data_IF_548804060234
#
_entry.id   IF_548804060234
#
_cell.length_a   1.000
_cell.length_b   1.000
_cell.length_c   1.000
_cell.angle_alpha   90.00
_cell.angle_beta   90.00
_cell.angle_gamma   90.00
#
_symmetry.space_group_name_H-M   'P 1'
#
loop_
_entity.id
_entity.type
_entity.pdbx_description
1 polymer ?
#
# COMPACT_ATOMS: atom_id res chain seq x y z
N UNK A 1 57.30 11.73 -29.17
CA UNK A 1 55.91 11.91 -29.70
C UNK A 1 54.95 10.39 -29.43
N UNK A 2 54.65 10.76 -28.12
CA UNK A 2 53.79 9.67 -27.40
C UNK A 2 51.88 9.82 -27.91
N UNK A 3 51.44 9.23 -29.16
CA UNK A 3 49.85 9.16 -29.77
C UNK A 3 49.54 8.15 -28.19
N UNK A 4 48.93 8.94 -27.40
CA UNK A 4 47.83 8.50 -26.70
C UNK A 4 46.15 8.19 -27.58
N UNK A 5 45.79 7.28 -28.32
CA UNK A 5 45.00 6.94 -28.48
C UNK A 5 43.87 7.08 -26.90
N UNK A 6 42.86 7.93 -27.12
CA UNK A 6 41.87 7.84 -26.47
C UNK A 6 40.73 7.06 -26.60
N UNK A 7 40.49 5.48 -26.26
CA UNK A 7 39.59 5.11 -26.41
C UNK A 7 37.92 5.80 -25.54
N UNK A 8 37.38 6.29 -26.60
CA UNK A 8 36.16 6.64 -25.92
C UNK A 8 35.35 5.20 -26.62
N UNK A 9 35.04 4.15 -25.40
CA UNK A 9 34.07 3.19 -25.25
C UNK A 9 32.71 3.97 -25.42
N UNK A 10 32.21 4.14 -26.76
CA UNK A 10 30.54 4.69 -26.79
C UNK A 10 30.03 3.46 -26.05
N UNK A 11 29.52 4.11 -24.69
CA UNK A 11 28.63 3.29 -24.04
C UNK A 11 26.99 3.16 -25.09
N UNK A 12 26.88 1.84 -26.07
CA UNK A 12 25.99 1.41 -26.77
C UNK A 12 24.52 1.12 -25.79
N UNK A 13 23.71 2.07 -26.03
CA UNK A 13 22.53 1.84 -25.17
C UNK A 13 21.61 0.55 -25.98
N UNK A 14 21.27 -0.37 -24.70
CA UNK A 14 20.85 -2.03 -25.16
C UNK A 14 19.87 -1.20 -26.03
N UNK A 15 19.77 -2.45 -27.06
CA UNK A 15 18.60 -2.32 -28.06
C UNK A 15 17.40 -2.28 -27.67
N UNK A 16 16.12 -1.80 -27.97
CA UNK A 16 14.98 -1.70 -27.01
C UNK A 16 14.38 -2.92 -27.06
N UNK A 17 14.42 -3.89 -27.61
CA UNK A 17 14.06 -5.28 -27.39
C UNK A 17 14.47 -5.87 -26.26
N UNK A 18 15.81 -5.87 -26.30
CA UNK A 18 16.31 -6.22 -24.82
C UNK A 18 15.87 -5.33 -23.52
N UNK A 19 15.80 -3.63 -23.81
CA UNK A 19 15.15 -3.09 -22.12
C UNK A 19 13.80 -3.40 -22.04
N UNK A 20 13.01 -3.57 -22.77
CA UNK A 20 11.82 -3.98 -22.91
C UNK A 20 11.75 -5.62 -21.94
N UNK A 21 12.29 -6.26 -22.29
CA UNK A 21 12.19 -7.71 -21.83
C UNK A 21 13.00 -7.38 -20.20
N UNK A 22 13.77 -6.69 -20.06
CA UNK A 22 14.04 -6.60 -18.90
C UNK A 22 13.81 -5.88 -17.97
N UNK A 23 12.94 -5.06 -18.91
CA UNK A 23 11.66 -4.42 -17.76
C UNK A 23 10.33 -5.15 -17.59
N UNK A 24 10.15 -6.20 -18.14
CA UNK A 24 9.03 -6.68 -17.90
C UNK A 24 9.60 -7.92 -16.79
N UNK A 25 11.01 -8.53 -17.08
CA UNK A 25 11.29 -9.40 -15.98
C UNK A 25 11.54 -8.73 -14.27
N UNK A 26 11.85 -7.28 -14.25
CA UNK A 26 11.75 -6.41 -13.42
C UNK A 26 10.52 -5.99 -12.79
N UNK A 27 9.28 -5.84 -13.34
CA UNK A 27 8.00 -5.45 -13.07
C UNK A 27 7.25 -7.12 -12.47
N UNK A 28 7.58 -8.10 -13.02
CA UNK A 28 7.92 -9.11 -12.58
C UNK A 28 8.07 -9.76 -11.27
N UNK A 29 9.18 -9.53 -11.25
CA UNK A 29 9.95 -9.93 -10.00
C UNK A 29 9.12 -9.20 -9.03
N UNK A 30 8.99 -7.80 -8.81
CA UNK A 30 8.38 -7.04 -8.09
C UNK A 30 6.58 -7.30 -7.38
N UNK A 31 6.18 -7.76 -8.82
CA UNK A 31 4.46 -8.50 -8.45
C UNK A 31 4.75 -9.63 -7.91
N UNK A 32 5.43 -10.79 -7.62
CA UNK A 32 6.45 -11.98 -6.93
C UNK A 32 6.45 -11.65 -5.97
N UNK A 33 7.17 -10.21 -5.38
CA UNK A 33 7.30 -9.84 -3.92
C UNK A 33 5.94 -9.53 -3.72
N UNK A 34 5.43 -8.82 -4.08
CA UNK A 34 3.93 -8.25 -3.46
C UNK A 34 2.84 -9.04 -3.08
N UNK A 35 3.27 -10.23 -4.52
CA UNK A 35 1.83 -11.58 -3.65
C UNK A 35 2.60 -12.54 -2.99
N UNK A 36 3.80 -12.67 -2.55
CA UNK A 36 4.47 -13.53 -1.54
C UNK A 36 4.03 -12.08 0.18
N UNK A 37 4.58 -10.89 0.16
CA UNK A 37 4.08 -9.94 0.95
C UNK A 37 2.38 -10.31 1.39
N UNK A 38 1.85 -10.41 0.53
CA UNK A 38 0.46 -10.68 0.68
C UNK A 38 -0.34 -11.81 1.39
N UNK A 39 0.60 -12.77 0.77
CA UNK A 39 0.55 -13.99 1.35
C UNK A 39 1.39 -14.34 3.28
N UNK A 40 1.99 -13.78 3.21
CA UNK A 40 2.58 -13.26 4.28
C UNK A 40 1.92 -12.25 5.72
N UNK A 41 0.87 -11.78 4.84
CA UNK A 41 0.35 -11.11 6.27
C UNK A 41 -0.92 -12.14 6.26
N UNK A 42 -0.98 -12.67 5.46
CA UNK A 42 -2.68 -13.52 5.50
C UNK A 42 -2.31 -14.89 6.56
N UNK A 43 -1.22 -15.48 6.36
CA UNK A 43 -0.96 -16.26 7.36
C UNK A 43 -0.24 -16.04 8.42
N UNK A 44 0.26 -14.72 8.82
CA UNK A 44 0.18 -14.49 10.30
C UNK A 44 -0.22 -13.34 10.80
N UNK A 45 -1.21 -12.81 9.89
CA UNK A 45 -1.61 -11.67 11.01
C UNK A 45 -3.47 -12.18 11.03
N UNK A 46 -3.86 -12.00 12.57
CA UNK A 46 -5.08 -12.97 12.55
C UNK A 46 -6.49 -11.94 11.98
N UNK A 47 -6.55 -10.74 11.73
CA UNK A 47 -7.68 -9.79 11.32
C UNK A 47 -6.87 -8.83 10.09
N UNK A 48 -6.68 -8.79 9.30
CA UNK A 48 -5.78 -7.90 8.20
C UNK A 48 -6.81 -7.54 7.91
N UNK A 49 -6.52 -6.21 7.09
CA UNK A 49 -7.97 -5.28 6.29
C UNK A 49 -6.79 -4.79 4.69
N UNK A 50 -7.40 -4.51 3.63
CA UNK A 50 -6.80 -4.03 2.86
C UNK A 50 -7.35 -2.80 2.25
N UNK A 51 -6.69 -1.78 2.60
CA UNK A 51 -7.07 -0.28 2.06
C UNK A 51 -6.92 -0.01 0.97
N UNK A 52 -8.39 0.35 0.72
CA UNK A 52 -8.75 0.47 -0.74
C UNK A 52 -9.52 2.10 -0.71
N UNK A 53 -8.67 2.75 -1.58
CA UNK A 53 -8.75 4.14 -2.01
C UNK A 53 -9.55 5.02 -2.78
N UNK A 54 -9.57 3.70 -4.26
CA UNK A 54 -9.71 3.98 -5.43
C UNK A 54 -8.69 4.81 -5.78
N UNK A 55 -7.56 4.84 -5.38
CA UNK A 55 -6.42 5.39 -6.57
C UNK A 55 -5.38 4.66 -6.49
N UNK A 56 -4.82 5.00 -7.77
CA UNK A 56 -4.00 4.18 -8.64
C UNK A 56 -2.80 3.28 -8.31
N UNK A 57 -2.78 3.33 -7.00
CA UNK A 57 -1.44 2.69 -6.16
C UNK A 57 -2.58 1.23 -5.56
N UNK A 58 -3.71 1.92 -5.25
CA UNK A 58 -4.56 0.99 -4.12
C UNK A 58 -5.38 -0.07 -5.35
N UNK A 59 -4.97 0.25 -6.88
CA UNK A 59 -5.81 -0.36 -7.52
C UNK A 59 -4.75 -1.67 -8.04
N UNK A 60 -3.45 -1.03 -7.93
CA UNK A 60 -2.43 -2.00 -8.47
C UNK A 60 -2.75 -2.56 -7.11
N UNK A 61 -2.38 -2.52 -5.79
CA UNK A 61 -2.64 -3.59 -4.69
C UNK A 61 -4.17 -3.87 -4.46
N UNK A 62 -4.35 -3.74 -5.09
CA UNK A 62 -6.51 -4.41 -5.66
C UNK A 62 -5.96 -5.69 -6.67
N UNK A 63 -5.23 -5.73 -7.57
CA UNK A 63 -4.98 -6.57 -8.62
C UNK A 63 -4.26 -7.81 -7.82
N UNK A 64 -3.15 -7.19 -7.33
CA UNK A 64 -2.15 -8.33 -6.89
C UNK A 64 -2.50 -8.60 -5.39
N UNK A 65 -3.46 -8.26 -4.61
CA UNK A 65 -4.68 -9.27 -3.76
C UNK A 65 -5.30 -10.29 -5.29
N UNK A 66 -6.07 -9.92 -6.42
CA UNK A 66 -6.85 -10.80 -6.73
C UNK A 66 -5.73 -12.23 -7.71
N UNK A 67 -4.92 -11.65 -7.84
CA UNK A 67 -3.38 -12.57 -7.91
C UNK A 67 -2.38 -13.72 -7.14
N UNK A 68 -2.78 -13.03 -5.65
CA UNK A 68 -2.03 -13.80 -4.62
C UNK A 68 -3.19 -14.90 -3.92
N UNK A 69 -4.36 -14.66 -4.41
CA UNK A 69 -5.47 -15.53 -3.84
C UNK A 69 -6.49 -16.19 -4.58
N UNK A 70 -6.04 -15.67 -6.03
CA UNK A 70 -7.28 -16.40 -7.25
C UNK A 70 -6.75 -18.06 -7.04
N UNK A 71 -7.98 -18.62 -7.24
CA UNK A 71 -9.42 -18.39 -7.62
C UNK A 71 -9.82 -18.50 -6.39
N UNK A 72 -9.60 -18.45 -4.74
CA UNK A 72 -10.09 -18.15 -3.87
C UNK A 72 -10.73 -16.70 -3.95
N UNK A 73 -11.19 -16.26 -2.43
CA UNK A 73 -11.70 -14.50 -2.11
C UNK A 73 -10.63 -14.42 -1.34
N UNK A 74 -10.68 -12.81 -0.86
CA UNK A 74 -9.68 -12.74 -0.12
C UNK A 74 -9.90 -12.87 1.67
N UNK A 75 -8.93 -13.25 2.38
CA UNK A 75 -8.82 -13.58 3.36
C UNK A 75 -9.03 -12.22 4.39
N UNK A 76 -9.12 -11.18 3.67
CA UNK A 76 -9.24 -10.15 4.69
C UNK A 76 -10.35 -8.80 3.82
N UNK A 77 -10.99 -8.02 4.74
CA UNK A 77 -11.71 -6.71 3.81
C UNK A 77 -11.18 -6.26 3.49
N UNK A 78 -12.05 -5.57 2.02
CA UNK A 78 -11.69 -3.72 1.75
C UNK A 78 -12.27 -2.51 2.70
N UNK A 79 -11.39 -1.89 3.27
CA UNK A 79 -11.32 -0.66 3.75
C UNK A 79 -11.34 0.47 3.48
N UNK A 80 -11.94 1.33 3.03
CA UNK A 80 -12.47 2.45 2.52
C UNK A 80 -12.53 3.84 3.66
N UNK A 81 -11.80 4.85 3.87
CA UNK A 81 -12.02 6.10 4.51
C UNK A 81 -12.63 6.33 3.84
N UNK A 82 -13.62 6.90 3.59
CA UNK A 82 -14.38 8.42 2.92
C UNK A 82 -14.50 9.61 3.70
N UNK A 83 -13.51 10.72 2.94
CA UNK A 83 -13.35 11.96 3.50
C UNK A 83 -14.82 12.95 3.55
N UNK A 84 -15.48 12.15 2.71
CA UNK A 84 -16.88 13.23 1.85
C UNK A 84 -16.20 14.14 0.63
N UNK A 85 -14.85 13.61 0.38
CA UNK A 85 -13.75 14.80 -0.83
C UNK A 85 -13.96 13.96 -2.19
N UNK A 86 -14.23 12.92 -1.94
CA UNK A 86 -14.16 11.95 -3.45
C UNK A 86 -15.01 12.03 -4.65
N UNK A 87 -14.37 11.98 -5.70
CA UNK A 87 -15.38 12.07 -6.94
C UNK A 87 -16.42 11.04 -6.99
N UNK A 88 -17.39 11.43 -7.62
CA UNK A 88 -18.78 10.34 -7.37
C UNK A 88 -18.60 9.24 -8.28
N UNK A 89 -17.48 9.54 -9.18
CA UNK A 89 -17.30 8.25 -10.35
C UNK A 89 -16.37 7.08 -9.57
N UNK A 90 -15.65 7.39 -8.34
CA UNK A 90 -14.31 6.95 -7.26
C UNK A 90 -15.04 5.67 -6.42
N UNK A 91 -16.22 6.92 -6.21
CA UNK A 91 -17.13 5.71 -4.96
C UNK A 91 -18.06 5.01 -6.02
N UNK A 92 -18.37 5.40 -6.94
CA UNK A 92 -19.12 4.22 -7.46
C UNK A 92 -17.81 2.99 -8.50
N UNK A 93 -16.77 3.48 -8.97
CA UNK A 93 -15.94 2.36 -9.29
C UNK A 93 -15.32 1.80 -8.17
N UNK A 94 -15.39 2.49 -7.04
CA UNK A 94 -14.94 1.55 -5.59
C UNK A 94 -15.91 0.45 -5.23
N UNK A 95 -17.32 0.59 -5.24
CA UNK A 95 -18.17 -0.44 -4.69
C UNK A 95 -18.73 -1.30 -6.08
N UNK A 96 -18.31 -0.95 -7.36
CA UNK A 96 -18.37 -1.37 -8.70
C UNK A 96 -17.20 -2.78 -7.88
N UNK A 97 -16.25 -2.54 -8.04
CA UNK A 97 -14.66 -3.54 -7.97
C UNK A 97 -15.00 -4.26 -6.89
N UNK A 98 -15.38 -3.64 -5.47
CA UNK A 98 -15.87 -4.61 -4.19
C UNK A 98 -16.88 -5.94 -4.86
N UNK A 99 -17.80 -4.97 -5.24
CA UNK A 99 -19.17 -5.92 -6.16
C UNK A 99 -18.81 -7.02 -6.69
N UNK A 100 -17.97 -6.78 -7.75
CA UNK A 100 -17.61 -7.75 -8.90
C UNK A 100 -16.78 -8.72 -8.39
N UNK A 101 -15.70 -8.65 -7.45
CA UNK A 101 -14.95 -9.49 -6.81
C UNK A 101 -15.80 -10.68 -5.45
N UNK A 102 -16.76 -9.81 -5.39
CA UNK A 102 -17.86 -10.66 -4.37
C UNK A 102 -16.75 -10.20 -2.54
N UNK A 103 -15.92 -9.14 -2.36
CA UNK A 103 -15.08 -9.04 -1.72
C UNK A 103 -15.95 -8.26 -0.31
N UNK A 104 -16.33 -8.01 0.69
CA UNK A 104 -16.25 -7.73 1.72
C UNK A 104 -15.81 -6.20 1.76
N UNK A 105 -16.78 -5.07 1.64
CA UNK A 105 -16.23 -3.38 1.76
C UNK A 105 -16.62 -3.13 2.99
N UNK A 106 -15.78 -2.73 3.77
CA UNK A 106 -15.95 -1.32 4.76
C UNK A 106 -15.87 -0.25 4.48
N UNK A 107 -17.01 0.42 5.03
CA UNK A 107 -16.84 2.23 4.54
C UNK A 107 -16.67 2.28 6.04
N UNK A 108 -16.05 3.80 6.11
CA UNK A 108 -15.84 4.43 7.39
C UNK A 108 -15.91 5.59 7.13
N UNK A 109 -16.93 6.68 7.55
CA UNK A 109 -17.06 8.44 7.05
C UNK A 109 -15.98 9.32 7.94
N UNK A 110 -15.52 10.37 7.25
CA UNK A 110 -14.81 11.11 8.14
C UNK A 110 -15.79 12.25 8.67
N UNK A 111 -17.49 12.32 8.31
CA UNK A 111 -18.23 12.97 8.85
C UNK A 111 -18.62 12.19 9.66
N UNK A 112 -18.67 11.08 9.99
CA UNK A 112 -19.24 10.33 11.77
C UNK A 112 -18.03 10.38 12.51
N UNK A 113 -16.61 10.69 12.54
CA UNK A 113 -15.88 10.74 13.19
C UNK A 113 -16.17 12.08 13.83
N UNK A 114 -16.37 13.31 12.70
CA UNK A 114 -16.69 14.56 13.09
C UNK A 114 -18.11 14.63 14.05
N UNK A 115 -18.98 13.71 13.72
CA UNK A 115 -20.24 14.26 14.43
C UNK A 115 -20.20 13.68 15.54
N UNK A 116 -19.20 12.63 16.13
CA UNK A 116 -18.90 11.63 17.16
C UNK A 116 -18.05 12.94 18.29
N UNK A 117 -17.63 14.21 17.29
CA UNK A 117 -16.28 15.05 17.81
C UNK A 117 -15.16 14.52 18.23
N UNK A 118 -14.88 13.18 17.81
CA UNK A 118 -13.29 12.47 17.34
C UNK A 118 -12.22 13.68 16.73
N UNK A 119 -13.07 13.82 15.54
CA UNK A 119 -12.66 14.98 14.63
C UNK A 119 -12.73 16.48 15.07
N UNK A 120 -12.29 17.38 15.12
CA UNK A 120 -12.45 18.86 15.07
C UNK A 120 -11.66 19.30 14.05
N UNK A 121 -12.89 20.31 13.13
CA UNK A 121 -12.08 20.72 12.29
C UNK A 121 -12.30 22.32 12.16
N UNK A 122 -10.77 22.51 12.06
CA UNK A 122 -10.15 24.26 12.95
C UNK A 122 -10.83 24.99 11.91
N UNK A 123 -10.82 24.82 10.54
CA UNK A 123 -12.16 25.89 9.88
C UNK A 123 -12.39 25.08 8.89
N UNK A 124 -13.58 25.81 7.93
CA UNK A 124 -14.72 24.84 7.31
C UNK A 124 -13.36 24.58 5.51
N UNK A 125 -12.51 25.34 5.35
CA UNK A 125 -11.34 25.15 4.70
C UNK A 125 -10.06 23.92 4.49
N UNK A 126 -10.40 23.37 6.16
CA UNK A 126 -9.29 22.61 6.46
C UNK A 126 -9.24 21.20 5.53
N UNK A 127 -7.69 20.67 4.98
CA UNK A 127 -8.17 19.25 4.32
C UNK A 127 -8.24 18.44 5.48
N UNK A 128 -9.58 18.11 4.15
CA UNK A 128 -10.05 16.23 5.35
C UNK A 128 -9.13 15.52 5.38
N UNK A 129 -7.76 15.10 4.42
CA UNK A 129 -7.30 14.25 4.28
C UNK A 129 -6.36 13.91 5.44
N UNK A 130 -6.12 15.18 6.14
CA UNK A 130 -5.11 15.01 7.25
C UNK A 130 -5.91 14.48 8.58
N UNK A 131 -6.96 14.03 8.14
CA UNK A 131 -7.83 13.47 9.70
C UNK A 131 -8.33 11.85 9.01
N UNK A 132 -8.10 11.79 8.23
CA UNK A 132 -8.06 10.17 8.02
C UNK A 132 -7.67 9.28 8.50
N UNK A 133 -6.23 9.36 9.16
CA UNK A 133 -5.37 8.43 10.57
C UNK A 133 -6.42 8.24 11.38
N UNK A 134 -7.54 9.12 11.91
CA UNK A 134 -8.10 8.88 13.03
C UNK A 134 -9.28 8.46 12.82
N UNK A 135 -9.79 8.66 11.60
CA UNK A 135 -11.15 7.59 10.94
C UNK A 135 -10.62 6.19 10.91
N UNK A 136 -9.36 6.05 10.70
CA UNK A 136 -8.68 4.75 10.30
C UNK A 136 -8.27 4.09 11.59
N UNK A 137 -8.02 4.56 12.74
CA UNK A 137 -7.81 4.23 13.99
C UNK A 137 -8.93 3.91 14.86
N UNK A 138 -9.68 4.98 14.51
CA UNK A 138 -11.38 3.83 15.23
C UNK A 138 -11.94 2.80 14.31
N UNK A 139 -11.64 2.51 13.21
CA UNK A 139 -12.10 1.75 12.14
C UNK A 139 -10.65 0.30 12.81
N UNK A 140 -9.45 0.22 12.80
CA UNK A 140 -8.92 -0.53 13.29
C UNK A 140 -9.06 -1.38 14.94
N UNK A 141 -9.69 0.11 15.92
CA UNK A 141 -10.17 -0.47 17.14
C UNK A 141 -11.39 -1.19 17.26
N UNK A 142 -12.03 -0.46 16.41
CA UNK A 142 -13.83 -1.19 16.60
C UNK A 142 -13.83 -2.29 16.27
N UNK A 143 -12.83 -2.94 14.78
CA UNK A 143 -13.04 -4.20 14.06
C UNK A 143 -12.13 -5.04 14.58
N UNK A 144 -11.28 -4.52 15.32
CA UNK A 144 -9.88 -5.22 16.07
C UNK A 144 -8.53 -6.01 15.03
N UNK A 145 -8.79 -4.86 13.61
CA UNK A 145 -7.79 -5.11 12.48
C UNK A 145 -6.10 -4.80 13.53
N UNK A 146 -5.44 -6.48 13.04
CA UNK A 146 -4.02 -6.33 13.67
C UNK A 146 -3.01 -5.90 11.92
N UNK A 147 -3.20 -5.60 11.15
CA UNK A 147 -3.09 -5.70 10.16
C UNK A 147 -3.53 -4.82 9.09
N UNK A 148 -3.10 -3.31 8.71
CA UNK A 148 -3.85 -2.29 7.45
C UNK A 148 -2.72 -2.83 5.69
N UNK A 149 -2.97 -3.06 5.17
CA UNK A 149 -2.39 -3.38 4.14
C UNK A 149 -2.40 -2.41 3.07
N UNK A 150 -1.51 -1.17 2.99
CA UNK A 150 -1.39 -0.28 2.19
C UNK A 150 -0.48 0.10 0.96
N UNK A 151 -0.99 0.87 -0.15
CA UNK A 151 -0.31 1.09 -1.21
C UNK A 151 0.66 2.37 -1.07
N UNK A 152 1.39 2.58 -0.01
CA UNK A 152 2.75 3.53 -0.28
C UNK A 152 3.84 3.09 -0.03
N UNK A 153 4.68 3.77 -1.21
CA UNK A 153 5.62 3.42 -1.82
C UNK A 153 6.65 4.62 -1.50
N UNK A 154 8.47 4.17 -1.07
CA UNK A 154 9.26 4.96 -0.71
C UNK A 154 9.60 5.75 -1.98
N UNK A 155 9.21 5.84 -3.08
CA UNK A 155 9.56 6.86 -4.06
C UNK A 155 8.51 7.83 -3.80
N UNK A 156 7.66 7.90 -3.18
CA UNK A 156 6.68 8.93 -3.49
C UNK A 156 6.62 9.75 -1.98
N UNK A 157 7.69 9.78 -1.07
CA UNK A 157 8.12 10.50 0.43
C UNK A 157 9.41 10.02 0.63
N UNK A 158 10.09 11.16 1.12
CA UNK A 158 11.22 10.47 1.98
C UNK A 158 10.80 10.03 3.30
N UNK A 159 10.00 10.42 3.83
CA UNK A 159 9.73 10.25 5.23
C UNK A 159 9.96 8.44 5.47
N UNK A 160 8.88 8.20 4.46
CA UNK A 160 8.51 6.68 4.07
C UNK A 160 9.72 5.54 3.65
N UNK A 161 10.79 6.14 2.91
CA UNK A 161 11.60 6.02 2.42
C UNK A 161 12.63 5.11 3.97
N UNK A 162 12.04 5.82 5.08
CA UNK A 162 12.75 5.39 6.10
C UNK A 162 11.70 3.71 6.77
N UNK A 163 10.49 3.38 6.43
CA UNK A 163 9.57 2.55 7.24
C UNK A 163 10.22 1.50 6.14
N UNK A 164 9.88 0.14 6.98
CA UNK A 164 10.00 -1.04 6.60
C UNK A 164 8.87 -1.16 5.46
N UNK A 165 8.45 -2.54 4.76
CA UNK A 165 7.36 -3.39 4.47
C UNK A 165 6.74 -3.38 5.42
N UNK A 166 6.89 -4.16 6.53
CA UNK A 166 5.69 -4.72 7.47
C UNK A 166 6.34 -2.89 8.43
N UNK A 167 5.67 -2.14 8.57
CA UNK A 167 5.75 -0.89 9.94
C UNK A 167 5.27 -0.63 10.83
N UNK A 168 5.51 -1.54 11.95
CA UNK A 168 4.90 -1.27 13.44
C UNK A 168 4.61 0.11 13.74
N UNK A 169 3.65 0.17 14.31
CA UNK A 169 2.75 1.50 15.29
C UNK A 169 2.14 1.19 16.30
N UNK A 170 2.79 2.09 17.46
CA UNK A 170 2.03 2.27 18.89
C UNK A 170 1.01 1.90 18.89
N UNK A 171 0.00 2.03 20.50
CA UNK A 171 -0.72 2.06 20.34
C UNK A 171 -1.62 3.17 20.13
N UNK A 172 -1.06 4.46 19.63
CA UNK A 172 -1.51 5.63 19.17
C UNK A 172 -1.65 5.86 17.66
N UNK A 173 -0.80 4.65 17.03
CA UNK A 173 -0.73 4.66 15.96
C UNK A 173 0.07 4.78 14.76
N UNK A 174 1.17 5.57 15.59
CA UNK A 174 2.37 6.76 15.22
C UNK A 174 3.93 5.38 14.93
N UNK A 175 5.00 5.82 13.91
CA UNK A 175 5.69 4.96 13.26
C UNK A 175 6.67 4.55 14.95
N UNK A 176 6.90 3.61 15.16
CA UNK A 176 7.60 3.15 16.27
C UNK A 176 8.93 2.60 15.41
N UNK A 177 10.27 3.60 15.23
CA UNK A 177 11.17 3.03 14.62
C UNK A 177 12.26 2.35 15.47
N UNK A 178 12.24 1.81 16.87
CA UNK A 178 12.35 1.03 17.96
C UNK A 178 12.06 -0.52 17.72
N UNK A 179 11.05 -0.41 17.33
CA UNK A 179 10.17 -1.67 16.96
C UNK A 179 10.47 -2.43 15.85
N UNK A 180 10.83 -1.77 15.01
CA UNK A 180 11.33 -2.15 13.81
C UNK A 180 11.53 -3.63 13.37
N UNK A 181 11.39 -4.90 12.60
CA UNK A 181 12.10 -5.50 12.40
C UNK A 181 12.87 -5.43 11.33
N UNK A 182 14.17 -6.69 11.16
CA UNK A 182 14.43 -6.82 9.90
C UNK A 182 13.97 -7.39 9.01
N UNK A 183 14.17 -7.34 7.61
CA UNK A 183 13.37 -7.86 6.33
C UNK A 183 14.25 -8.52 5.41
N UNK A 184 15.46 -9.16 6.28
CA UNK A 184 16.52 -9.94 5.82
C UNK A 184 15.87 -11.20 4.84
N UNK A 185 16.26 -10.88 3.33
CA UNK A 185 15.52 -12.32 2.71
C UNK A 185 14.41 -12.69 2.75
N UNK A 186 13.11 -11.54 2.49
CA UNK A 186 12.20 -11.59 2.28
C UNK A 186 11.62 -11.76 3.23
N UNK A 187 11.96 -12.23 4.98
CA UNK A 187 11.41 -12.85 6.25
C UNK A 187 11.15 -11.96 6.29
N UNK A 188 9.32 -12.03 7.29
CA UNK A 188 8.86 -11.04 7.61
C UNK A 188 8.04 -11.45 8.95
N UNK A 189 8.03 -10.58 9.76
CA UNK A 189 7.50 -10.96 11.13
C UNK A 189 6.65 -10.02 11.35
N UNK A 190 5.23 -10.21 11.29
CA UNK A 190 3.86 -9.33 11.78
C UNK A 190 3.81 -9.52 13.05
N UNK A 191 4.28 -9.84 13.74
CA UNK A 191 3.81 -10.50 15.59
C UNK A 191 3.03 -8.94 15.95
N UNK A 192 1.88 -8.74 16.47
CA UNK A 192 2.11 -7.60 16.90
C UNK A 192 1.49 -7.23 18.82
N UNK A 193 1.79 -6.85 19.83
CA UNK A 193 1.31 -6.60 20.70
C UNK A 193 -0.22 -6.28 21.21
N UNK A 194 -0.87 -6.23 22.11
CA UNK A 194 -2.12 -6.01 21.96
C UNK A 194 -2.03 -4.90 22.22
N UNK A 195 -3.15 -4.38 21.27
CA UNK A 195 -3.04 -2.51 20.92
C UNK A 195 -2.06 -1.87 20.40
N UNK A 196 -1.34 -2.51 19.67
CA UNK A 196 -0.29 -2.47 18.85
C UNK A 196 -0.83 -2.89 17.05
N UNK A 197 -0.70 -2.50 16.12
CA UNK A 197 -0.97 -2.67 14.59
C UNK A 197 0.03 -2.73 13.92
N UNK A 198 0.31 -3.17 12.65
CA UNK A 198 1.17 -3.40 11.59
C UNK A 198 0.56 -2.55 10.51
N UNK A 199 1.58 -1.64 9.86
CA UNK A 199 0.99 -1.50 8.38
C UNK A 199 1.71 -1.76 7.26
N UNK A 200 1.00 -2.46 6.04
CA UNK A 200 2.07 -3.49 5.43
C UNK A 200 1.79 -2.41 4.30
N UNK A 201 3.23 -2.74 3.43
CA UNK A 201 3.30 -2.07 2.19
C UNK A 201 4.03 -2.99 1.16
N UNK A 202 3.10 -3.48 0.62
CA UNK A 202 3.90 -4.40 -0.62
C UNK A 202 4.03 -3.90 -1.64
N UNK A 203 3.80 -2.87 -2.20
CA UNK A 203 4.02 -2.26 -3.27
C UNK A 203 5.46 -0.69 -3.00
N UNK A 204 5.48 -1.05 -1.65
CA UNK A 204 7.20 -0.22 -1.39
C UNK A 204 8.19 0.10 -2.13
N UNK A 205 8.69 -0.80 -2.93
CA UNK A 205 10.04 -1.03 -3.56
C UNK A 205 9.32 -0.50 -5.02
N UNK A 206 8.28 0.00 -5.62
CA UNK A 206 7.68 0.47 -6.88
C UNK A 206 7.82 1.21 -6.60
N UNK A 207 8.05 2.12 -8.13
CA UNK A 207 8.22 3.58 -8.69
C UNK A 207 6.70 3.78 -9.18
N UNK A 208 7.19 5.10 -9.50
CA UNK A 208 5.50 5.87 -10.40
C UNK A 208 5.63 5.46 -11.63
N UNK A 209 6.81 4.78 -12.18
CA UNK A 209 6.97 4.18 -13.59
C UNK A 209 6.16 3.24 -13.89
N UNK A 210 6.72 2.35 -12.37
CA UNK A 210 6.30 0.96 -12.85
C UNK A 210 4.44 0.72 -12.02
N UNK A 211 3.92 1.48 -11.41
CA UNK A 211 2.63 1.99 -11.24
C UNK A 211 2.05 2.09 -12.50
N UNK A 212 2.28 3.12 -12.83
CA UNK A 212 1.45 3.59 -14.43
C UNK A 212 2.21 2.05 -15.50
N UNK A 213 2.86 1.56 -15.65
CA UNK A 213 3.19 0.37 -16.89
C UNK A 213 2.01 -0.43 -15.89
N UNK A 214 1.87 -1.15 -14.67
CA UNK A 214 0.91 -2.26 -14.39
C UNK A 214 -0.59 -1.50 -14.41
N UNK A 215 -0.98 -0.99 -15.15
CA UNK A 215 -2.44 -0.40 -15.26
C UNK A 215 -2.40 -0.33 -16.96
N UNK A 216 -1.37 -0.41 -17.79
CA UNK A 216 -1.45 -0.67 -19.47
C UNK A 216 -1.41 -2.54 -19.41
#
# INVERSE_FOLDING_TARGET
>A
MNDVAFLESAVRAPPVAASRRANADHLGWLESEAIHILREVAGQCRNPALLFSGGKDSLVLLRLAEKAFHPGSFPFPLLHIDTGHNFPEVIAFRDYRAAELGERLIVRSLDDSIASGRVVLRDPGESRNRHQSVTLLDAIAEFGFDACIGGARRDEEKARAKERIFSFRDAFGQWDPRNQRPELWNLYNARVAPGEHVRVFPISNWTELEIGRAHV
#
